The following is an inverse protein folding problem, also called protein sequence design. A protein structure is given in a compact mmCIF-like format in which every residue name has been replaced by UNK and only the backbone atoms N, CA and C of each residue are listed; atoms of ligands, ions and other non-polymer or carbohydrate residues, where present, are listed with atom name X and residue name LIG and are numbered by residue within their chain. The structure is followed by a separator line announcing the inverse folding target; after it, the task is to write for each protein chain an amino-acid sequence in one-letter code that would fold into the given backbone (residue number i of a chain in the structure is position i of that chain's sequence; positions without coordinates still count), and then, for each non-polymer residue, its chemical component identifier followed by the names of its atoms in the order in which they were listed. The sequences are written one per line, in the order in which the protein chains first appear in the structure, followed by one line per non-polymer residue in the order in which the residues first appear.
data_IF_639545857561
#
_entry.id   IF_639545857561
#
_cell.length_a   1.000
_cell.length_b   1.000
_cell.length_c   1.000
_cell.angle_alpha   90.00
_cell.angle_beta   90.00
_cell.angle_gamma   90.00
#
_symmetry.space_group_name_H-M   'P 1'
#
loop_
_entity.id
_entity.type
_entity.pdbx_description
1 polymer ?
#
# COMPACT_ATOMS: atom_id res chain seq x y z
N UNK A 1 -10.09 11.78 -10.11
CA UNK A 1 -9.93 10.02 -9.74
C UNK A 1 -9.09 9.54 -10.48
N UNK A 2 -7.99 9.20 -9.77
CA UNK A 2 -6.61 8.42 -10.85
C UNK A 2 -7.09 7.41 -11.12
N UNK A 3 -6.27 7.32 -12.23
CA UNK A 3 -6.94 6.17 -12.94
C UNK A 3 -6.35 4.69 -12.69
N UNK A 4 -7.17 3.61 -12.25
CA UNK A 4 -6.63 2.77 -12.07
C UNK A 4 -5.81 1.47 -12.11
N UNK A 5 -5.78 1.62 -13.59
CA UNK A 5 -4.73 1.17 -14.47
C UNK A 5 -3.78 1.38 -14.46
N UNK A 6 -3.22 2.08 -14.44
CA UNK A 6 -1.92 3.45 -14.32
C UNK A 6 -1.40 3.12 -12.53
N UNK A 7 -2.19 2.98 -11.99
CA UNK A 7 -2.51 2.79 -10.51
C UNK A 7 -1.69 1.61 -10.23
N UNK A 8 -2.50 0.41 -10.72
CA UNK A 8 -1.88 -0.95 -10.91
C UNK A 8 -0.54 -0.83 -11.37
N UNK A 9 -0.30 -0.70 -12.68
CA UNK A 9 1.21 -0.84 -13.30
C UNK A 9 1.97 -0.61 -12.30
N UNK A 10 1.79 0.60 -11.84
CA UNK A 10 2.53 1.47 -11.09
C UNK A 10 3.44 0.54 -9.68
N UNK A 11 2.39 -0.10 -8.93
CA UNK A 11 2.63 -0.88 -7.81
C UNK A 11 3.05 -2.22 -8.27
N UNK A 12 3.00 -3.10 -9.48
CA UNK A 12 3.15 -4.17 -10.40
C UNK A 12 4.82 -3.62 -10.11
N UNK A 13 5.04 -2.62 -11.33
CA UNK A 13 6.77 -1.69 -11.37
C UNK A 13 7.16 -1.85 -10.36
N UNK A 14 6.45 -1.35 -8.67
CA UNK A 14 7.55 -1.40 -7.76
C UNK A 14 8.10 -2.71 -7.24
N UNK A 15 7.52 -3.63 -7.47
CA UNK A 15 7.95 -5.18 -7.22
C UNK A 15 9.44 -5.56 -7.94
N UNK A 16 9.42 -4.69 -9.08
CA UNK A 16 10.29 -5.40 -9.70
C UNK A 16 11.73 -4.11 -9.17
N UNK A 17 10.89 -2.80 -8.44
CA UNK A 17 12.27 -2.84 -8.09
C UNK A 17 12.85 -2.95 -6.73
N UNK A 18 12.17 -3.25 -5.84
CA UNK A 18 12.09 -3.79 -4.80
C UNK A 18 12.02 -5.67 -4.45
N UNK A 19 13.08 -6.38 -4.94
CA UNK A 19 12.93 -7.61 -4.73
C UNK A 19 12.39 -8.86 -3.42
N UNK A 20 12.32 -7.98 -2.54
CA UNK A 20 12.00 -8.26 -1.23
C UNK A 20 10.68 -8.06 -0.95
N UNK A 21 9.74 -7.51 -1.92
CA UNK A 21 8.09 -7.82 -1.91
C UNK A 21 8.03 -9.02 -3.13
N UNK A 22 7.60 -10.01 -2.47
CA UNK A 22 7.30 -11.22 -2.80
C UNK A 22 5.78 -11.35 -4.10
N UNK A 23 5.18 -10.35 -3.38
CA UNK A 23 3.35 -10.77 -3.85
C UNK A 23 3.40 -9.36 -4.37
N UNK A 24 2.67 -8.38 -5.55
CA UNK A 24 1.55 -7.53 -5.31
C UNK A 24 0.31 -7.75 -5.27
N UNK A 25 -0.91 -7.24 -5.01
CA UNK A 25 -2.18 -7.29 -5.10
C UNK A 25 -2.99 -6.64 -4.57
N UNK A 26 -3.99 -6.22 -5.55
CA UNK A 26 -4.91 -5.47 -5.51
C UNK A 26 -5.92 -6.27 -4.75
N UNK A 27 -6.28 -5.27 -3.86
CA UNK A 27 -7.24 -5.61 -2.39
C UNK A 27 -8.44 -5.06 -2.64
N UNK A 28 -9.64 -5.11 -2.39
CA UNK A 28 -11.08 -4.55 -2.39
C UNK A 28 -11.89 -5.70 -0.84
N UNK A 29 -12.27 -4.85 0.11
CA UNK A 29 -13.18 -5.33 1.38
C UNK A 29 -14.09 -6.06 0.71
N UNK A 30 -14.02 -7.05 0.60
CA UNK A 30 -14.61 -8.58 0.40
C UNK A 30 -14.61 -9.91 0.64
N UNK A 31 -15.31 -11.14 0.59
CA UNK A 31 -15.45 -12.08 1.87
C UNK A 31 -14.37 -12.68 0.71
N UNK A 32 -14.41 -12.89 -0.55
CA UNK A 32 -13.51 -13.84 -1.75
C UNK A 32 -11.79 -13.22 -1.34
N UNK A 33 -12.07 -12.36 -1.52
CA UNK A 33 -10.48 -11.79 -0.94
C UNK A 33 -9.92 -12.24 -0.20
N UNK A 34 -10.91 -12.16 1.57
CA UNK A 34 -10.28 -12.68 2.72
C UNK A 34 -9.89 -13.97 2.39
N UNK A 35 -10.93 -14.99 1.42
CA UNK A 35 -10.24 -16.47 1.56
C UNK A 35 -8.55 -16.66 0.42
N UNK A 36 -8.29 -15.52 -0.24
CA UNK A 36 -7.32 -15.69 -1.26
C UNK A 36 -6.27 -14.77 -0.10
N UNK A 37 -6.46 -14.13 0.82
CA UNK A 37 -5.34 -13.31 1.49
C UNK A 37 -5.23 -14.77 2.61
N UNK A 38 -5.87 -15.07 3.14
CA UNK A 38 -5.80 -17.03 4.17
C UNK A 38 -4.70 -17.83 3.25
N UNK A 39 -5.35 -18.01 2.01
CA UNK A 39 -4.72 -18.89 1.55
C UNK A 39 -2.95 -18.89 0.76
N UNK A 40 -2.89 -17.80 1.25
CA UNK A 40 -0.74 -16.99 0.68
C UNK A 40 -0.18 -17.37 1.48
N UNK A 41 1.31 -18.27 1.14
CA UNK A 41 2.16 -19.01 2.00
C UNK A 41 2.97 -18.05 2.28
N UNK A 42 3.47 -18.76 3.16
CA UNK A 42 5.01 -18.14 3.62
C UNK A 42 6.00 -17.83 2.41
N UNK A 43 6.49 -18.46 1.84
CA UNK A 43 7.30 -18.10 0.90
C UNK A 43 6.63 -16.70 -0.38
N UNK A 44 5.17 -16.76 -0.39
CA UNK A 44 4.89 -15.58 -1.05
C UNK A 44 5.15 -14.06 -0.17
N UNK A 45 5.16 -13.94 1.15
CA UNK A 45 5.51 -13.09 1.48
C UNK A 45 7.03 -12.58 1.99
N UNK A 46 7.17 -11.11 2.01
CA UNK A 46 6.03 -9.78 2.30
C UNK A 46 5.22 -10.12 1.19
N UNK A 47 4.08 -9.68 0.88
CA UNK A 47 2.87 -9.25 0.34
C UNK A 47 2.53 -7.99 0.34
N UNK A 48 2.55 -7.29 -0.69
CA UNK A 48 1.86 -5.92 -0.95
C UNK A 48 0.21 -6.08 -1.00
N UNK A 49 -0.21 -5.51 -0.40
CA UNK A 49 -1.31 -5.71 -0.76
C UNK A 49 -1.83 -4.09 -0.77
N UNK A 50 -2.37 -3.42 -2.40
CA UNK A 50 -3.14 -1.91 -2.65
C UNK A 50 -4.56 -2.13 -2.44
N UNK A 51 -4.48 -1.29 -1.76
CA UNK A 51 -6.26 -0.76 -1.99
C UNK A 51 -6.41 0.20 -3.10
N UNK A 52 -7.89 0.01 -3.43
CA UNK A 52 -8.30 0.44 -5.06
C UNK A 52 -8.40 2.09 -4.18
N UNK A 53 -8.00 3.46 -4.71
CA UNK A 53 -7.98 4.62 -3.82
C UNK A 53 -9.27 5.21 -3.98
N UNK A 54 -9.54 5.83 -2.83
CA UNK A 54 -10.78 6.60 -2.60
C UNK A 54 -10.74 8.07 -3.20
N UNK A 55 -11.64 8.55 -3.75
CA UNK A 55 -12.23 9.69 -4.26
C UNK A 55 -12.30 10.95 -3.25
N UNK A 56 -12.18 11.86 -2.63
CA UNK A 56 -12.86 12.58 -1.79
C UNK A 56 -13.01 14.07 -2.54
N UNK A 57 -14.00 14.67 -2.79
CA UNK A 57 -13.95 16.28 -3.25
C UNK A 57 -13.02 16.98 -2.54
N UNK A 58 -12.26 17.63 -3.17
CA UNK A 58 -11.27 19.41 -2.75
C UNK A 58 -11.55 20.15 -2.53
N UNK A 59 -12.70 20.58 -2.43
CA UNK A 59 -13.96 21.64 -2.15
C UNK A 59 -15.27 21.20 -2.16
N UNK A 60 -15.87 22.51 -1.73
CA UNK A 60 -17.21 22.79 -1.47
C UNK A 60 -17.86 23.31 -2.43
N UNK A 61 -17.22 23.86 -3.13
CA UNK A 61 -17.72 24.39 -4.61
C UNK A 61 -18.77 23.16 -5.50
N UNK A 62 -19.89 23.72 -5.87
CA UNK A 62 -20.51 22.73 -6.69
C UNK A 62 -19.89 22.60 -8.15
N UNK A 63 -19.03 22.99 -8.94
CA UNK A 63 -18.37 23.35 -9.90
C UNK A 63 -17.29 22.65 -9.72
N UNK A 64 -16.62 22.35 -8.21
CA UNK A 64 -15.63 21.15 -8.32
C UNK A 64 -15.61 20.27 -8.42
N UNK A 65 -15.05 19.46 -9.45
CA UNK A 65 -14.57 18.31 -10.33
C UNK A 65 -12.78 17.61 -9.42
N UNK A 66 -12.54 18.18 -8.88
CA UNK A 66 -10.73 17.89 -8.09
C UNK A 66 -11.03 16.94 -7.49
N UNK A 67 -10.53 15.94 -7.41
CA UNK A 67 -10.51 15.04 -5.73
C UNK A 67 -9.26 14.43 -5.14
N UNK A 68 -9.32 14.65 -4.08
CA UNK A 68 -8.31 14.45 -3.49
C UNK A 68 -8.10 12.96 -2.90
N UNK A 69 -7.56 11.89 -3.58
CA UNK A 69 -7.39 10.32 -4.03
C UNK A 69 -6.54 9.86 -2.51
N UNK A 70 -7.52 9.12 -1.52
CA UNK A 70 -6.39 8.72 -0.80
C UNK A 70 -6.03 7.60 -0.87
N UNK A 71 -4.88 7.41 -0.71
CA UNK A 71 -4.48 5.68 -1.49
C UNK A 71 -3.75 4.88 0.08
N UNK A 72 -4.04 3.91 0.22
CA UNK A 72 -3.76 3.20 1.47
C UNK A 72 -3.00 1.21 0.58
N UNK A 73 -1.87 1.31 1.21
CA UNK A 73 -1.09 0.12 1.18
C UNK A 73 -0.81 -0.95 2.54
N UNK A 74 -0.82 -2.25 2.15
CA UNK A 74 -0.30 -2.76 3.47
C UNK A 74 0.97 -3.55 2.77
N UNK A 75 2.12 -3.49 3.82
CA UNK A 75 3.01 -4.65 3.45
C UNK A 75 2.72 -5.13 4.38
N UNK A 76 2.64 -6.73 4.16
CA UNK A 76 2.21 -7.61 5.49
C UNK A 76 2.75 -8.58 5.20
N UNK A 77 3.24 -9.40 6.36
CA UNK A 77 4.15 -10.54 6.45
C UNK A 77 3.12 -12.23 7.17
N UNK A 78 3.37 -13.06 6.82
CA UNK A 78 2.33 -13.95 7.23
C UNK A 78 3.30 -14.39 8.73
N UNK A 79 3.08 -14.42 9.80
CA UNK A 79 3.32 -15.05 11.21
C UNK A 79 2.75 -16.29 11.44
N UNK A 80 3.92 -16.95 12.27
CA UNK A 80 3.54 -17.98 13.18
C UNK A 80 3.34 -17.41 14.87
N UNK A 81 2.17 -17.12 15.42
CA UNK A 81 2.19 -16.59 16.59
C UNK A 81 2.96 -17.87 17.92
N UNK A 82 2.96 -19.52 17.23
CA UNK A 82 4.01 -20.37 18.40
C UNK A 82 5.66 -20.06 18.12
N UNK A 83 6.07 -19.25 16.83
CA UNK A 83 7.48 -19.49 16.70
C UNK A 83 7.76 -17.87 17.33
N UNK A 84 6.95 -17.18 16.39
CA UNK A 84 7.43 -15.77 15.92
C UNK A 84 6.86 -14.70 16.13
N UNK A 85 6.44 -13.72 17.38
CA UNK A 85 5.83 -12.87 17.48
C UNK A 85 5.10 -11.78 15.79
N UNK A 86 4.08 -10.99 16.35
CA UNK A 86 3.59 -10.16 15.45
C UNK A 86 4.90 -8.73 15.53
N UNK A 87 5.43 -8.39 16.92
CA UNK A 87 6.26 -7.65 16.23
C UNK A 87 7.87 -7.87 16.13
N UNK A 88 8.32 -8.99 16.14
CA UNK A 88 9.87 -9.38 15.41
C UNK A 88 9.01 -9.43 13.76
N UNK A 89 7.92 -9.60 13.22
CA UNK A 89 7.76 -9.57 12.01
C UNK A 89 7.62 -8.05 11.50
N UNK A 90 7.04 -7.32 12.04
CA UNK A 90 6.92 -5.76 11.73
C UNK A 90 8.09 -5.35 12.10
N UNK A 91 9.20 -5.81 12.56
CA UNK A 91 10.84 -4.96 12.86
C UNK A 91 11.49 -5.74 11.09
N UNK A 92 11.13 -6.89 10.93
CA UNK A 92 11.71 -7.53 9.66
C UNK A 92 11.58 -6.92 8.85
N UNK A 93 10.22 -6.37 8.44
CA UNK A 93 9.53 -6.02 7.06
C UNK A 93 9.68 -4.07 7.59
N UNK A 94 10.25 -3.55 8.46
CA UNK A 94 10.33 -2.02 8.28
C UNK A 94 11.28 -1.54 7.27
N UNK A 95 12.02 -1.85 6.95
CA UNK A 95 13.58 -1.51 6.09
C UNK A 95 12.44 -1.36 4.34
N UNK A 96 11.67 -2.64 3.98
CA UNK A 96 10.92 -2.67 3.37
C UNK A 96 9.66 -1.40 3.48
N UNK A 97 9.17 -1.19 3.95
CA UNK A 97 8.43 -0.06 3.74
C UNK A 97 9.02 1.19 3.84
N UNK A 98 10.08 1.07 4.67
CA UNK A 98 11.16 2.35 4.30
C UNK A 98 11.57 2.88 2.96
N UNK A 99 12.12 1.63 2.61
CA UNK A 99 12.38 1.73 1.01
C UNK A 99 11.06 1.95 0.13
N UNK A 100 9.88 2.05 0.50
CA UNK A 100 8.48 2.19 -0.44
C UNK A 100 8.67 3.80 -0.56
N UNK A 101 8.06 4.48 0.66
CA UNK A 101 8.32 5.79 1.30
C UNK A 101 9.26 6.53 0.49
N UNK A 102 10.64 6.27 0.39
CA UNK A 102 12.11 6.72 -0.63
C UNK A 102 11.67 6.44 -1.44
N UNK A 103 10.76 5.50 -2.14
CA UNK A 103 11.00 5.32 -3.56
C UNK A 103 9.92 6.83 -3.78
N UNK A 104 8.46 6.21 -3.39
CA UNK A 104 7.09 7.56 -3.51
C UNK A 104 8.11 8.87 -3.75
N UNK A 105 8.86 9.37 -2.83
CA UNK A 105 9.33 11.19 -2.78
C UNK A 105 10.03 11.08 -4.12
N UNK A 106 11.11 9.78 -4.52
CA UNK A 106 12.02 10.19 -5.55
C UNK A 106 11.11 10.10 -6.44
N UNK A 107 9.87 8.92 -7.13
CA UNK A 107 9.32 9.24 -8.21
C UNK A 107 8.76 10.15 -7.98
N UNK A 108 8.12 11.02 -7.21
CA UNK A 108 7.89 12.07 -6.49
C UNK A 108 8.56 13.58 -7.40
N UNK A 109 9.38 13.58 -7.28
CA UNK A 109 10.45 14.43 -7.57
C UNK A 109 11.07 14.59 -9.07
N UNK A 110 11.07 12.99 -9.52
CA UNK A 110 11.12 12.78 -11.16
C UNK A 110 9.61 13.48 -12.00
N UNK A 111 8.75 13.57 -11.13
CA UNK A 111 7.47 13.23 -12.09
C UNK A 111 7.05 12.30 -12.40
N UNK A 112 6.99 11.33 -11.73
CA UNK A 112 6.32 9.80 -12.51
C UNK A 112 4.47 10.68 -12.65
N UNK A 113 3.71 10.08 -13.15
CA UNK A 113 2.68 10.61 -14.11
C UNK A 113 1.40 10.15 -12.32
N UNK A 114 2.01 9.10 -11.42
CA UNK A 114 1.23 8.97 -10.42
C UNK A 114 1.30 9.73 -9.26
N UNK A 115 2.61 9.90 -8.45
CA UNK A 115 3.31 10.39 -7.75
C UNK A 115 3.32 11.77 -7.74
N UNK A 116 3.54 12.51 -8.75
CA UNK A 116 3.99 13.93 -9.40
C UNK A 116 2.99 14.18 -8.00
N UNK A 117 1.38 14.47 -7.88
CA UNK A 117 1.09 15.45 -6.85
C UNK A 117 0.71 14.22 -5.78
N UNK A 118 1.39 13.79 -5.32
CA UNK A 118 1.89 13.16 -4.11
C UNK A 118 2.09 14.09 -2.82
N UNK A 119 1.27 14.46 -1.75
CA UNK A 119 1.13 15.07 -0.99
C UNK A 119 1.61 14.28 0.72
N UNK A 120 3.65 14.87 0.07
CA UNK A 120 4.00 14.74 1.12
C UNK A 120 4.05 14.21 2.82
N UNK A 121 3.00 16.17 3.30
CA UNK A 121 2.71 15.47 4.38
C UNK A 121 1.26 15.02 5.06
N UNK A 122 0.78 14.25 3.90
CA UNK A 122 -0.11 12.92 3.60
C UNK A 122 0.52 11.89 4.45
N UNK A 123 1.54 11.67 4.34
CA UNK A 123 1.93 9.64 4.50
C UNK A 123 2.15 9.83 5.99
N UNK A 124 1.81 8.82 6.45
CA UNK A 124 1.01 8.43 7.71
C UNK A 124 1.51 6.67 7.51
N UNK A 125 2.43 6.21 8.45
CA UNK A 125 2.59 5.14 8.13
C UNK A 125 2.19 4.17 9.78
N UNK A 126 1.71 3.15 9.92
CA UNK A 126 1.22 2.20 10.91
C UNK A 126 1.68 0.88 11.30
N UNK A 127 1.80 0.55 12.79
CA UNK A 127 2.15 -1.03 12.45
C UNK A 127 0.83 -1.87 12.15
N UNK A 128 0.47 -2.35 11.71
CA UNK A 128 -0.57 -3.45 11.73
C UNK A 128 -0.32 -5.06 12.31
N UNK A 129 -1.03 -5.59 12.73
CA UNK A 129 -1.05 -6.81 13.53
C UNK A 129 -2.35 -7.39 13.60
N UNK A 130 -2.18 -8.95 13.49
CA UNK A 130 -3.74 -9.86 13.71
C UNK A 130 -4.52 -9.07 12.26
N UNK A 131 -4.05 -8.67 11.30
CA UNK A 131 -4.53 -8.74 9.98
C UNK A 131 -4.95 -9.92 9.37
N UNK A 132 -6.10 -10.53 8.93
CA UNK A 132 -6.61 -11.47 8.92
C UNK A 132 -5.94 -13.18 9.89
N UNK A 133 -5.49 -12.82 11.17
CA UNK A 133 -5.35 -13.32 12.61
C UNK A 133 -3.95 -14.32 12.05
N UNK A 134 -3.14 -13.60 10.99
CA UNK A 134 -2.11 -14.37 10.85
C UNK A 134 -1.06 -13.40 10.19
N UNK A 135 -1.57 -12.43 9.90
CA UNK A 135 -0.59 -11.57 9.21
C UNK A 135 -0.11 -10.18 10.15
N UNK A 136 0.98 -9.91 10.13
CA UNK A 136 1.87 -8.23 10.78
C UNK A 136 2.46 -7.68 9.46
N UNK A 137 2.86 -6.74 9.94
CA UNK A 137 3.75 -5.67 8.88
C UNK A 137 3.34 -4.10 8.75
N UNK A 138 3.27 -3.36 8.04
CA UNK A 138 2.70 -1.86 8.08
C UNK A 138 1.95 -1.73 7.36
N UNK A 139 1.25 -1.07 7.41
CA UNK A 139 -0.07 -0.08 6.43
C UNK A 139 0.84 1.53 6.20
N UNK A 140 0.65 1.86 4.94
CA UNK A 140 1.18 3.33 4.71
C UNK A 140 -0.41 3.98 3.85
N UNK A 141 -0.30 4.60 4.09
CA UNK A 141 -1.49 5.75 3.98
C UNK A 141 -0.91 6.99 3.32
N UNK A 142 -1.43 7.56 2.29
CA UNK A 142 -1.04 8.79 1.21
C UNK A 142 -1.62 9.31 0.47
N UNK A 143 -1.92 10.65 0.36
CA UNK A 143 -3.18 11.05 -0.88
C UNK A 143 -2.59 11.80 -1.78
N UNK A 144 -3.26 11.65 -3.09
CA UNK A 144 -2.72 12.85 -4.40
C UNK A 144 -3.82 13.25 -4.41
N UNK A 145 -3.44 14.79 -5.12
CA UNK A 145 -4.19 15.69 -5.35
C UNK A 145 -4.20 15.17 -6.76
N UNK A 146 -5.38 15.43 -7.32
CA UNK A 146 -5.52 15.22 -8.70
C UNK A 146 -6.07 16.20 -9.01
N UNK A 147 -5.11 17.27 -10.59
CA UNK A 147 -5.80 18.33 -10.93
C UNK A 147 -6.93 18.63 -11.95
#
# INVERSE_FOLDING_TARGET
MIDIKVYREYWEGVQKRIPEIKKVLPVTIDEEMSKTIQGLSKEECPVLFILIPSGTGASLSADNVRENNLCVIFLMSKYDPQRKGAYETIEEVQPVIERIKQMLIEDSATGCPVTKELDLTSLSTLPESGFYRTFAGWSLAFSFKTR
#
